data_IF_849428781481
#
_entry.id   IF_849428781481
#
_cell.length_a   1.000
_cell.length_b   1.000
_cell.length_c   1.000
_cell.angle_alpha   90.00
_cell.angle_beta   90.00
_cell.angle_gamma   90.00
#
_symmetry.space_group_name_H-M   'P 1'
#
loop_
_entity.id
_entity.type
_entity.pdbx_description
1 polymer ?
#
# COMPACT_ATOMS: atom_id res chain seq x y z
N UNK A 1 0.62 8.79 14.07
CA UNK A 1 1.42 7.86 13.78
C UNK A 1 0.35 7.85 12.62
N UNK A 2 -0.46 6.93 12.75
CA UNK A 2 -1.08 6.30 11.30
C UNK A 2 -1.54 7.44 9.65
N UNK A 3 -2.20 8.50 10.83
CA UNK A 3 -2.06 9.43 9.19
C UNK A 3 -0.87 9.70 8.53
N UNK A 4 0.21 10.26 9.27
CA UNK A 4 1.29 10.83 9.07
C UNK A 4 1.98 9.54 7.65
N UNK A 5 1.84 7.99 8.32
CA UNK A 5 2.41 7.37 7.88
C UNK A 5 1.64 6.67 6.48
N UNK A 6 0.45 7.27 6.00
CA UNK A 6 -0.56 6.63 5.00
C UNK A 6 -0.52 8.14 3.98
N UNK A 7 -0.11 9.37 4.75
CA UNK A 7 0.58 10.52 4.19
C UNK A 7 1.63 10.56 3.09
N UNK A 8 2.78 9.66 4.04
CA UNK A 8 3.29 9.42 3.28
C UNK A 8 4.03 8.35 2.11
N UNK A 9 2.90 7.45 2.34
CA UNK A 9 2.76 6.31 1.47
C UNK A 9 2.40 6.84 0.04
N UNK A 10 1.50 8.07 0.52
CA UNK A 10 0.93 8.64 -1.00
C UNK A 10 1.64 9.69 -1.66
N UNK A 11 2.62 10.47 -0.66
CA UNK A 11 3.47 11.29 -1.17
C UNK A 11 4.57 10.38 -2.06
N UNK A 12 5.16 9.38 -1.74
CA UNK A 12 5.60 8.25 -2.50
C UNK A 12 5.33 7.66 -3.94
N UNK A 13 3.86 7.52 -4.13
CA UNK A 13 3.17 7.24 -5.22
C UNK A 13 3.97 8.15 -6.75
N UNK A 14 4.22 7.32 -7.77
CA UNK A 14 4.83 7.90 -8.93
C UNK A 14 3.26 7.79 -9.88
N UNK A 15 2.83 9.56 -10.41
CA UNK A 15 1.65 9.20 -10.89
C UNK A 15 2.37 8.93 -12.46
N UNK A 16 3.95 8.99 -12.45
CA UNK A 16 4.18 9.29 -14.24
C UNK A 16 4.26 7.51 -14.62
N UNK A 17 2.93 6.91 -14.64
CA UNK A 17 2.72 5.51 -15.06
C UNK A 17 2.96 5.73 -16.51
N UNK A 18 3.71 5.09 -17.24
CA UNK A 18 3.72 4.83 -18.47
C UNK A 18 2.75 4.10 -19.06
N UNK A 19 1.77 4.55 -20.12
CA UNK A 19 0.94 3.69 -20.84
C UNK A 19 1.02 2.78 -21.36
N UNK A 20 1.91 2.57 -21.22
CA UNK A 20 2.63 1.14 -22.19
C UNK A 20 2.49 0.12 -20.95
N UNK A 21 3.09 0.31 -19.82
CA UNK A 21 3.02 -0.68 -18.85
C UNK A 21 2.13 -0.67 -17.81
N UNK A 22 0.87 0.56 -17.85
CA UNK A 22 -0.65 0.38 -17.07
C UNK A 22 -1.49 -1.12 -17.74
N UNK A 23 -1.65 -1.46 -18.63
CA UNK A 23 -2.09 -2.21 -19.06
C UNK A 23 -1.33 -3.80 -18.41
N UNK A 24 0.24 -3.83 -18.51
CA UNK A 24 0.76 -4.99 -18.01
C UNK A 24 0.85 -4.99 -16.31
N UNK A 25 0.45 -3.76 -15.72
CA UNK A 25 0.42 -3.62 -14.38
C UNK A 25 -1.18 -4.18 -13.50
N UNK A 26 -1.83 -3.58 -14.47
CA UNK A 26 -2.79 -4.06 -14.48
C UNK A 26 -3.81 -5.00 -14.13
N UNK A 27 -2.89 -6.20 -15.27
CA UNK A 27 -3.25 -8.01 -15.50
C UNK A 27 -2.53 -8.49 -14.32
N UNK A 28 -1.04 -7.89 -13.46
CA UNK A 28 -0.27 -8.49 -13.05
C UNK A 28 -0.90 -8.18 -11.18
N UNK A 29 -1.52 -7.12 -11.09
CA UNK A 29 -1.95 -7.08 -9.84
C UNK A 29 -3.77 -7.46 -9.78
N UNK A 30 -4.56 -6.95 -10.59
CA UNK A 30 -5.79 -8.13 -11.06
C UNK A 30 -5.82 -9.74 -10.81
N UNK A 31 -4.37 -10.56 -11.10
CA UNK A 31 -4.14 -11.87 -11.42
C UNK A 31 -4.01 -12.23 -10.08
N UNK A 32 -3.11 -11.25 -8.99
CA UNK A 32 -2.26 -11.65 -8.15
C UNK A 32 -3.29 -11.45 -6.76
N UNK A 33 -4.23 -10.20 -6.97
CA UNK A 33 -5.16 -10.16 -5.71
C UNK A 33 -6.43 -11.19 -5.99
N UNK A 34 -6.76 -11.25 -7.40
CA UNK A 34 -7.82 -12.26 -6.88
C UNK A 34 -7.65 -13.88 -6.70
N UNK A 35 -6.18 -13.77 -7.35
CA UNK A 35 -5.85 -15.46 -6.96
C UNK A 35 -5.45 -15.60 -4.96
N UNK A 36 -5.25 -14.48 -4.68
CA UNK A 36 -5.07 -14.46 -2.95
C UNK A 36 -6.17 -14.11 -2.42
N UNK A 37 -7.39 -13.30 -3.31
CA UNK A 37 -8.73 -13.11 -2.30
C UNK A 37 -9.30 -14.63 -2.07
N UNK A 38 -9.12 -15.62 -3.56
CA UNK A 38 -10.00 -16.30 -3.79
C UNK A 38 -9.52 -17.47 -2.69
N UNK A 39 -7.96 -17.69 -2.62
CA UNK A 39 -7.09 -18.61 -1.90
C UNK A 39 -7.63 -17.84 -0.14
N UNK A 40 -7.02 -17.22 0.12
CA UNK A 40 -6.89 -16.71 2.05
C UNK A 40 -8.27 -16.53 2.40
N UNK A 41 -9.27 -16.15 1.30
CA UNK A 41 -10.57 -16.14 1.85
C UNK A 41 -11.50 -17.53 1.99
N UNK A 42 -11.07 -18.43 0.54
CA UNK A 42 -11.44 -20.00 1.24
C UNK A 42 -10.59 -20.41 2.79
N UNK A 43 -9.71 -20.22 2.72
CA UNK A 43 -9.10 -20.49 4.24
C UNK A 43 -9.11 -20.07 5.58
N UNK A 44 -9.68 -18.54 5.24
CA UNK A 44 -10.06 -17.98 6.27
C UNK A 44 -11.51 -18.26 6.47
N UNK A 45 -12.44 -18.54 5.34
CA UNK A 45 -13.57 -18.77 5.84
C UNK A 45 -13.76 -20.14 6.29
N UNK A 46 -13.11 -21.48 5.84
CA UNK A 46 -12.79 -22.49 6.34
C UNK A 46 -12.41 -22.36 8.29
N UNK A 47 -11.59 -21.48 8.41
CA UNK A 47 -11.33 -21.36 9.78
C UNK A 47 -12.45 -20.76 10.89
N UNK A 48 -13.22 -19.41 10.56
CA UNK A 48 -13.47 -18.78 10.78
C UNK A 48 -15.32 -18.97 10.78
N UNK A 49 -15.68 -19.30 9.56
CA UNK A 49 -17.26 -19.82 9.35
C UNK A 49 -17.89 -18.12 9.38
N UNK A 50 -17.36 -16.98 8.94
CA UNK A 50 -17.76 -15.65 8.46
C UNK A 50 -17.05 -15.10 7.28
N UNK A 51 -17.69 -14.89 6.58
CA UNK A 51 -17.60 -13.93 5.37
C UNK A 51 -16.66 -12.73 5.25
N UNK A 52 -17.26 -12.10 6.35
CA UNK A 52 -16.60 -10.75 6.48
C UNK A 52 -15.67 -10.83 7.23
N UNK A 53 -15.12 -11.43 8.53
CA UNK A 53 -13.90 -11.74 8.27
C UNK A 53 -12.80 -12.30 7.56
N UNK A 54 -13.24 -12.76 6.88
CA UNK A 54 -12.22 -13.52 5.79
C UNK A 54 -12.35 -12.76 4.59
N UNK A 55 -13.44 -12.03 3.99
CA UNK A 55 -13.18 -10.85 3.22
C UNK A 55 -12.05 -9.95 3.60
N UNK A 56 -12.25 -9.13 5.08
CA UNK A 56 -11.12 -8.24 5.04
C UNK A 56 -10.30 -9.20 5.34
N UNK A 57 -9.59 -10.21 5.75
CA UNK A 57 -8.50 -10.96 5.81
C UNK A 57 -7.67 -11.14 4.50
N UNK A 58 -8.53 -11.75 3.86
CA UNK A 58 -8.02 -11.99 2.44
C UNK A 58 -7.45 -10.28 1.65
N UNK A 59 -8.26 -9.47 1.51
CA UNK A 59 -8.39 -8.22 1.02
C UNK A 59 -7.13 -7.63 1.60
N UNK A 60 -7.25 -7.31 2.96
CA UNK A 60 -5.57 -7.62 3.24
C UNK A 60 -4.47 -7.58 3.41
N UNK A 61 -4.26 -9.40 3.14
CA UNK A 61 -3.09 -9.90 2.61
C UNK A 61 -2.85 -10.14 1.17
N UNK A 62 -3.77 -9.34 0.60
CA UNK A 62 -3.77 -9.72 -0.93
C UNK A 62 -2.78 -8.23 -1.67
N UNK A 63 -2.28 -7.37 -0.59
CA UNK A 63 -1.69 -6.13 -0.68
C UNK A 63 -0.19 -6.61 -1.38
N UNK A 64 0.45 -5.66 -1.85
CA UNK A 64 1.68 -5.84 -1.83
C UNK A 64 2.62 -4.76 -1.04
N UNK A 65 3.62 -4.52 -0.44
CA UNK A 65 4.45 -3.34 -0.11
C UNK A 65 5.11 -2.90 -0.98
N UNK A 66 4.30 -1.61 -1.47
CA UNK A 66 5.69 -0.79 -2.36
C UNK A 66 6.90 -0.25 -1.73
N UNK A 67 6.78 0.01 -0.29
CA UNK A 67 7.89 0.79 0.51
C UNK A 67 9.07 -0.44 -0.05
N UNK A 68 9.22 -1.73 0.27
CA UNK A 68 9.67 -3.18 -0.20
C UNK A 68 10.18 -3.00 -1.37
N UNK A 69 8.86 -2.80 -2.21
CA UNK A 69 9.58 -3.12 -3.98
C UNK A 69 10.37 -1.90 -3.82
N UNK A 70 10.65 -0.73 -3.85
CA UNK A 70 11.47 0.45 -3.90
C UNK A 70 12.98 -0.19 -3.04
N UNK A 71 12.98 -0.61 -2.08
CA UNK A 71 14.13 -0.64 -1.29
C UNK A 71 14.69 -1.83 -2.22
N UNK A 72 13.91 -2.92 -2.69
CA UNK A 72 14.81 -3.86 -3.73
C UNK A 72 15.00 -3.17 -5.14
N UNK A 73 14.38 -2.07 -5.26
CA UNK A 73 14.66 -1.26 -6.98
C UNK A 73 15.80 -0.32 -6.80
N UNK A 74 16.12 0.06 -5.68
CA UNK A 74 16.82 1.24 -4.95
C UNK A 74 18.42 0.56 -5.12
N UNK A 75 18.52 -0.80 -4.49
CA UNK A 75 19.57 -1.61 -4.57
C UNK A 75 20.24 -1.97 -5.51
N UNK A 76 20.00 -1.63 -7.02
CA UNK A 76 20.35 -1.57 -7.97
C UNK A 76 20.14 -3.42 -8.40
N UNK A 77 19.23 -4.03 -7.84
CA UNK A 77 19.66 -5.69 -7.95
C UNK A 77 19.13 -5.78 -9.25
N UNK A 78 17.94 -5.02 -9.66
CA UNK A 78 17.06 -5.48 -11.15
C UNK A 78 17.84 -4.73 -12.25
N UNK A 79 17.91 -5.06 -12.94
CA UNK A 79 18.80 -3.97 -14.22
C UNK A 79 17.92 -3.62 -15.34
N UNK A 80 16.66 -4.42 -15.07
CA UNK A 80 15.33 -3.70 -16.89
C UNK A 80 14.80 -2.76 -16.26
N UNK A 81 14.58 -2.03 -16.50
CA UNK A 81 13.48 -0.89 -16.61
C UNK A 81 12.02 -0.97 -16.39
N UNK A 82 11.74 -1.83 -17.68
CA UNK A 82 10.43 -2.20 -18.20
C UNK A 82 9.68 -3.00 -16.50
N UNK A 83 10.75 -3.94 -16.46
CA UNK A 83 9.96 -4.89 -15.52
C UNK A 83 10.27 -3.86 -13.81
N UNK A 84 11.24 -3.26 -13.66
CA UNK A 84 10.82 -2.33 -12.34
C UNK A 84 9.93 -1.37 -12.46
N UNK A 85 9.31 -1.24 -13.35
CA UNK A 85 8.25 -0.26 -13.67
C UNK A 85 7.03 -1.24 -13.58
N UNK A 86 6.51 -2.17 -14.42
CA UNK A 86 5.81 -3.01 -14.05
C UNK A 86 6.04 -3.25 -12.52
N UNK A 87 6.55 -3.77 -12.11
CA UNK A 87 6.37 -4.37 -10.36
C UNK A 87 6.22 -2.94 -8.97
N UNK A 88 6.86 -1.72 -9.79
CA UNK A 88 6.15 -0.66 -8.93
C UNK A 88 4.93 -0.22 -8.52
N UNK A 89 4.67 -0.12 -10.31
CA UNK A 89 3.04 0.13 -10.46
C UNK A 89 1.93 -1.12 -10.22
N UNK A 90 1.92 -2.35 -10.48
CA UNK A 90 1.38 -3.08 -9.96
C UNK A 90 1.45 -3.01 -8.49
N UNK A 91 2.29 -2.98 -7.38
CA UNK A 91 2.37 -2.23 -6.19
C UNK A 91 1.34 -1.46 -5.78
N UNK A 92 1.64 -0.57 -6.71
CA UNK A 92 0.93 0.71 -6.57
C UNK A 92 -1.18 0.46 -6.61
N UNK A 93 -1.19 -0.36 -7.54
CA UNK A 93 -3.06 -0.56 -8.06
C UNK A 93 -2.93 -1.34 -6.60
N UNK A 94 -2.05 -2.58 -6.06
CA UNK A 94 -2.84 -3.16 -5.09
C UNK A 94 -2.88 -2.50 -3.71
N UNK A 95 -2.02 -1.29 -3.54
CA UNK A 95 -2.40 -0.07 -2.91
C UNK A 95 -3.77 0.30 -2.35
N UNK A 96 -4.34 0.55 -3.80
CA UNK A 96 -5.76 1.51 -3.70
C UNK A 96 -6.80 0.42 -2.81
N UNK A 97 -6.39 -0.97 -3.18
CA UNK A 97 -7.84 -1.85 -2.66
C UNK A 97 -7.68 -2.11 -1.18
N UNK A 98 -6.31 -2.15 -0.53
CA UNK A 98 -5.81 -1.84 0.95
C UNK A 98 -7.07 -0.47 0.96
N UNK A 99 -6.70 0.43 0.59
CA UNK A 99 -7.32 2.09 0.96
C UNK A 99 -8.82 1.67 0.71
N UNK A 100 -9.48 1.17 -0.37
CA UNK A 100 -10.87 1.44 -0.47
C UNK A 100 -11.03 0.17 0.68
N UNK A 101 -10.32 -0.82 0.85
CA UNK A 101 -10.79 -1.70 2.08
C UNK A 101 -11.33 -0.77 3.59
N UNK A 102 -10.21 0.32 3.72
CA UNK A 102 -10.00 0.80 4.97
C UNK A 102 -11.23 1.54 4.74
N UNK A 103 -11.75 2.22 3.66
CA UNK A 103 -12.83 2.93 3.54
C UNK A 103 -14.01 2.71 3.61
N UNK A 104 -14.02 1.31 3.59
CA UNK A 104 -15.55 0.62 3.92
C UNK A 104 -15.74 -0.27 5.04
N UNK A 105 -14.41 -0.24 6.06
CA UNK A 105 -14.46 -0.89 7.48
C UNK A 105 -15.54 0.27 8.10
N UNK A 106 -15.54 1.38 7.87
CA UNK A 106 -16.25 2.33 7.79
C UNK A 106 -17.87 2.06 7.96
N UNK A 107 -18.01 2.05 6.86
CA UNK A 107 -19.44 1.34 6.49
C UNK A 107 -19.76 0.64 7.36
N UNK A 108 -19.42 -0.93 7.49
CA UNK A 108 -19.61 -2.21 8.05
C UNK A 108 -20.31 -1.43 9.40
N UNK A 109 -19.97 -0.40 10.30
CA UNK A 109 -20.21 0.13 11.39
C UNK A 109 -21.06 0.85 11.53
N UNK A 110 -21.28 1.37 10.35
CA UNK A 110 -22.54 2.30 10.64
C UNK A 110 -23.71 2.46 9.84
N UNK A 111 -24.07 0.89 9.69
CA UNK A 111 -25.10 0.82 8.66
C UNK A 111 -25.66 1.44 7.41
N UNK A 112 -24.61 2.46 7.16
CA UNK A 112 -25.07 3.09 5.69
C UNK A 112 -25.23 2.65 4.38
N UNK A 113 -26.31 2.95 3.75
CA UNK A 113 -26.11 2.35 2.34
C UNK A 113 -25.27 2.48 1.84
N UNK A 114 -24.50 1.19 1.08
CA UNK A 114 -22.89 0.83 0.41
C UNK A 114 -22.58 2.24 -0.91
N UNK A 115 -23.61 2.47 -1.66
CA UNK A 115 -23.70 3.07 -3.14
C UNK A 115 -23.14 4.75 -2.70
N UNK A 116 -23.96 5.34 -2.13
CA UNK A 116 -23.99 6.69 -1.63
C UNK A 116 -22.48 6.67 -0.66
N UNK A 117 -22.25 6.21 0.30
CA UNK A 117 -21.26 5.76 1.25
C UNK A 117 -19.82 5.61 0.37
N UNK A 118 -19.40 4.90 -0.57
CA UNK A 118 -18.98 5.15 -1.93
C UNK A 118 -18.14 6.08 -2.53
N UNK A 119 -19.44 6.99 -3.26
CA UNK A 119 -19.65 8.05 -3.58
C UNK A 119 -19.29 8.76 -3.42
N UNK A 120 -19.30 9.10 -1.69
CA UNK A 120 -18.69 10.30 -0.77
C UNK A 120 -17.31 10.04 -1.06
N UNK A 121 -16.91 8.64 -0.44
CA UNK A 121 -14.97 8.56 -0.80
C UNK A 121 -14.39 9.20 -1.83
N UNK A 122 -15.32 8.53 -3.01
CA UNK A 122 -14.40 8.83 -4.39
C UNK A 122 -14.79 10.24 -4.99
N UNK A 123 -16.18 11.07 -4.21
CA UNK A 123 -16.10 12.22 -4.86
C UNK A 123 -15.21 13.19 -3.86
N UNK A 124 -14.38 12.83 -2.40
CA UNK A 124 -13.83 13.65 -1.47
C UNK A 124 -12.14 13.21 -2.30
N UNK A 125 -11.97 12.06 -2.66
CA UNK A 125 -10.83 11.91 -3.35
C UNK A 125 -10.40 12.64 -4.51
N UNK A 126 -11.20 12.96 -5.35
CA UNK A 126 -11.28 14.05 -6.21
C UNK A 126 -11.26 15.22 -6.44
N UNK A 127 -12.27 15.75 -5.11
CA UNK A 127 -11.96 16.84 -4.74
C UNK A 127 -10.03 17.10 -4.28
N UNK A 128 -9.63 16.48 -3.38
CA UNK A 128 -8.26 16.55 -2.48
C UNK A 128 -7.53 16.42 -4.00
N UNK A 129 -7.90 15.20 -5.22
CA UNK A 129 -6.38 15.27 -5.88
C UNK A 129 -6.84 16.58 -6.95
N UNK A 130 -7.47 17.43 -6.87
CA UNK A 130 -7.93 18.50 -8.20
C UNK A 130 -7.58 19.63 -6.88
N UNK A 131 -7.85 19.87 -5.81
CA UNK A 131 -6.86 20.64 -4.76
C UNK A 131 -5.22 20.84 -5.42
N UNK A 132 -4.78 19.93 -5.00
CA UNK A 132 -3.27 19.16 -5.59
C UNK A 132 -2.84 19.93 -6.93
N UNK A 133 -3.66 19.68 -7.99
CA UNK A 133 -3.41 20.03 -9.18
C UNK A 133 -3.37 21.33 -9.50
N UNK A 134 -4.63 22.13 -8.92
CA UNK A 134 -4.93 23.88 -8.86
C UNK A 134 -3.75 24.54 -8.00
N UNK A 135 -3.21 23.74 -6.85
CA UNK A 135 -2.45 24.53 -5.93
C UNK A 135 -0.62 24.07 -6.47
N UNK A 136 -0.48 23.29 -7.59
CA UNK A 136 0.62 22.67 -8.38
C UNK A 136 0.56 23.85 -9.68
N UNK A 137 -0.35 24.72 -10.10
CA UNK A 137 -0.54 25.57 -10.85
C UNK A 137 -0.51 27.26 -10.77
N UNK A 138 -0.61 26.87 -9.17
CA UNK A 138 -0.55 28.38 -8.84
C UNK A 138 0.99 28.93 -7.89
N UNK A 139 1.15 27.90 -7.55
CA UNK A 139 2.78 27.82 -6.87
C UNK A 139 3.65 27.77 -8.26
N UNK A 140 4.02 29.38 -7.95
CA UNK A 140 5.39 29.60 -8.91
C UNK A 140 7.15 29.01 -8.10
N UNK A 141 8.23 28.54 -9.00
CA UNK A 141 9.05 27.93 -8.62
C UNK A 141 9.59 29.08 -7.74
N UNK A 142 10.33 30.54 -8.07
CA UNK A 142 10.39 31.32 -7.97
C UNK A 142 10.12 31.78 -6.41
N UNK A 143 8.66 31.27 -5.58
CA UNK A 143 8.55 31.47 -4.03
C UNK A 143 8.45 30.61 -3.42
N UNK A 144 8.67 29.30 -3.66
CA UNK A 144 9.33 28.39 -3.00
C UNK A 144 10.51 27.97 -2.23
N UNK A 145 10.07 28.09 -1.00
CA UNK A 145 11.71 27.44 -0.01
C UNK A 145 11.24 26.22 0.18
N UNK A 146 11.67 25.23 1.19
CA UNK A 146 11.81 23.71 1.61
C UNK A 146 10.87 23.92 2.53
N UNK A 147 11.12 25.03 3.48
CA UNK A 147 10.05 25.17 4.70
C UNK A 147 8.73 25.44 4.27
N UNK A 148 8.11 26.77 2.90
CA UNK A 148 7.24 27.24 2.30
C UNK A 148 6.34 25.49 1.69
N UNK A 149 7.24 24.71 0.98
CA UNK A 149 6.42 23.31 0.69
C UNK A 149 6.31 22.03 2.36
N UNK A 150 7.17 22.24 3.14
CA UNK A 150 6.66 21.71 4.55
C UNK A 150 5.28 22.21 5.06
N UNK A 151 5.59 23.49 5.18
CA UNK A 151 4.34 23.83 5.62
C UNK A 151 3.09 23.84 4.79
N UNK A 152 2.84 23.89 3.24
CA UNK A 152 2.08 23.81 2.58
C UNK A 152 1.38 21.82 2.76
N UNK A 153 2.14 21.20 2.98
CA UNK A 153 2.21 20.01 2.61
C UNK A 153 1.30 19.35 4.02
N UNK A 154 1.53 20.30 5.19
CA UNK A 154 1.05 19.94 7.14
C UNK A 154 -0.25 20.52 6.89
N UNK A 155 -0.02 21.93 6.25
CA UNK A 155 -1.87 22.77 5.86
C UNK A 155 -2.78 21.97 5.14
N UNK A 156 -2.24 21.61 4.34
CA UNK A 156 -3.06 20.32 3.62
C UNK A 156 -3.72 19.24 4.08
N UNK A 157 -2.55 18.64 4.59
CA UNK A 157 -2.83 17.42 5.79
C UNK A 157 -3.88 17.34 6.98
N UNK A 158 -3.70 18.60 7.67
CA UNK A 158 -4.65 19.01 8.54
C UNK A 158 -5.81 19.46 8.26
N UNK A 159 -5.60 20.20 7.21
CA UNK A 159 -7.18 20.76 6.57
C UNK A 159 -8.05 19.44 5.73
N UNK A 160 -7.41 19.05 4.86
CA UNK A 160 -7.93 17.93 4.61
C UNK A 160 -8.68 16.47 5.54
N UNK A 161 -8.15 16.46 6.80
CA UNK A 161 -8.39 15.24 7.08
C UNK A 161 -9.12 16.13 8.64
N UNK A 162 -8.70 16.95 9.28
CA UNK A 162 -10.26 17.54 9.78
C UNK A 162 -11.76 17.94 9.14
N UNK A 163 -11.46 18.39 7.50
CA UNK A 163 -12.79 17.92 6.89
C UNK A 163 -12.92 16.69 6.69
N UNK A 164 -12.51 15.60 6.48
CA UNK A 164 -12.74 14.00 6.93
C UNK A 164 -13.22 14.40 7.82
N UNK A 165 -12.77 14.05 8.57
CA UNK A 165 -13.75 13.68 10.28
C UNK A 165 -14.82 14.49 10.12
N UNK A 166 -14.97 15.49 9.56
CA UNK A 166 -16.28 16.06 9.75
C UNK A 166 -17.07 15.71 8.61
N UNK A 167 -16.72 15.64 7.47
CA UNK A 167 -17.94 14.52 6.80
C UNK A 167 -17.91 13.32 6.90
N UNK A 168 -17.38 12.45 7.97
CA UNK A 168 -17.29 11.14 8.01
C UNK A 168 -16.53 10.07 7.39
N UNK A 169 -15.33 10.72 6.72
CA UNK A 169 -14.96 10.08 5.54
C UNK A 169 -13.29 9.36 6.79
N UNK A 170 -12.78 8.11 5.92
CA UNK A 170 -12.09 7.80 6.83
C UNK A 170 -11.00 8.87 6.42
N UNK A 171 -9.67 8.81 7.95
CA UNK A 171 -8.72 9.80 8.21
C UNK A 171 -7.75 9.21 7.34
N UNK A 172 -7.14 7.53 7.30
CA UNK A 172 -6.05 7.12 6.67
C UNK A 172 -6.21 6.88 5.05
N UNK A 173 -7.71 7.29 4.85
CA UNK A 173 -7.65 6.88 3.26
C UNK A 173 -7.92 8.57 3.05
N UNK A 174 -8.32 9.40 3.51
CA UNK A 174 -8.09 10.99 3.20
C UNK A 174 -6.40 11.12 3.43
N UNK A 175 -5.45 10.90 4.47
CA UNK A 175 -4.51 10.82 4.30
C UNK A 175 -3.48 11.30 2.99
N UNK A 176 -3.33 9.43 2.53
CA UNK A 176 -3.23 8.92 1.49
C UNK A 176 -3.52 9.96 -0.21
N UNK A 177 -4.63 9.86 -0.05
CA UNK A 177 -4.86 10.49 -1.43
C UNK A 177 -4.37 12.39 -0.95
N UNK A 178 -4.27 12.67 0.05
CA UNK A 178 -3.83 13.97 0.35
C UNK A 178 -1.80 14.21 -0.17
N UNK A 179 -1.58 12.89 0.62
CA UNK A 179 -0.16 12.48 0.00
C UNK A 179 -0.27 12.26 -1.32
N UNK A 180 -1.24 11.83 -1.88
CA UNK A 180 -1.16 11.71 -3.45
C UNK A 180 -1.32 13.39 -3.88
N UNK A 181 -2.26 13.97 -3.50
CA UNK A 181 -2.40 15.34 -4.51
C UNK A 181 -1.17 16.51 -4.12
N UNK A 182 -0.35 16.13 -2.91
CA UNK A 182 0.60 16.78 -3.14
C UNK A 182 2.02 16.71 -3.72
N UNK A 183 1.98 14.76 -4.06
CA UNK A 183 2.70 14.11 -5.34
C UNK A 183 2.46 14.69 -6.85
N UNK A 184 1.54 15.42 -6.51
CA UNK A 184 1.16 16.08 -8.19
C UNK A 184 2.35 17.31 -8.76
N UNK A 185 2.78 17.66 -7.54
CA UNK A 185 3.40 18.47 -7.36
C UNK A 185 5.25 18.75 -8.49
N UNK A 186 5.25 17.14 -7.94
CA UNK A 186 6.32 16.54 -8.93
C UNK A 186 6.13 16.99 -10.53
N UNK A 187 5.17 17.09 -11.00
CA UNK A 187 4.88 17.11 -12.29
C UNK A 187 4.30 18.47 -13.02
N UNK A 188 4.39 19.60 -11.94
CA UNK A 188 4.40 21.20 -12.77
C UNK A 188 5.36 21.25 -13.13
N UNK A 189 4.88 22.00 -14.11
CA UNK A 189 6.02 22.68 -15.57
C UNK A 189 7.10 23.65 -15.03
N UNK A 190 8.03 23.27 -14.16
CA UNK A 190 9.08 23.87 -13.61
C UNK A 190 10.30 23.41 -14.52
N UNK A 191 11.02 24.06 -15.66
CA UNK A 191 12.27 23.75 -16.29
C UNK A 191 13.60 23.42 -15.43
N UNK A 192 13.51 24.38 -14.09
CA UNK A 192 14.51 23.89 -13.06
C UNK A 192 14.37 22.51 -12.27
N UNK A 193 13.53 21.80 -12.63
CA UNK A 193 13.00 20.87 -11.27
C UNK A 193 13.07 21.22 -9.50
N UNK A 194 13.40 22.14 -9.13
CA UNK A 194 12.66 22.87 -8.08
C UNK A 194 11.96 22.18 -7.05
N UNK A 195 10.74 21.73 -8.00
CA UNK A 195 9.75 21.35 -7.36
C UNK A 195 9.69 19.87 -7.15
N UNK A 196 11.00 19.49 -7.77
CA UNK A 196 10.79 17.72 -7.97
C UNK A 196 11.79 17.50 -6.36
N UNK A 197 13.14 18.86 -6.36
CA UNK A 197 13.68 18.45 -5.39
C UNK A 197 13.61 18.91 -3.95
N UNK A 198 12.58 19.91 -4.17
CA UNK A 198 12.18 20.39 -2.79
C UNK A 198 11.13 19.12 -2.02
N UNK A 199 10.13 18.52 -3.33
CA UNK A 199 9.50 17.68 -2.31
C UNK A 199 9.60 15.82 -1.96
N UNK A 200 10.94 15.79 -3.16
CA UNK A 200 11.97 15.06 -2.21
C UNK A 200 13.03 15.08 -1.46
N UNK A 201 13.11 17.04 -0.85
CA UNK A 201 13.64 17.04 0.93
C UNK A 201 12.97 16.36 1.68
N UNK A 202 10.84 17.01 1.35
CA UNK A 202 9.93 16.81 2.05
C UNK A 202 10.17 15.28 2.57
N UNK A 203 10.28 14.14 1.27
CA UNK A 203 10.22 13.17 1.31
C UNK A 203 11.34 12.52 2.31
N UNK A 204 12.20 12.96 2.42
CA UNK A 204 13.74 12.44 3.04
C UNK A 204 13.21 12.99 4.57
N UNK A 205 12.82 14.43 5.08
CA UNK A 205 12.74 14.64 6.01
C UNK A 205 11.85 14.09 6.59
N UNK A 206 10.35 13.42 6.07
CA UNK A 206 9.46 12.81 6.46
C UNK A 206 9.64 11.40 6.90
N UNK A 207 10.61 10.74 5.91
CA UNK A 207 11.04 9.46 6.25
C UNK A 207 12.11 9.51 7.13
N UNK A 208 12.84 10.30 7.84
CA UNK A 208 13.38 10.41 8.87
C UNK A 208 12.91 10.59 9.96
N UNK A 209 12.19 10.87 10.04
CA UNK A 209 11.12 11.27 10.71
C UNK A 209 10.00 9.77 11.57
N UNK A 210 9.83 9.19 10.51
CA UNK A 210 8.60 8.30 10.48
C UNK A 210 9.42 6.95 11.00
N UNK A 211 11.26 6.79 10.15
CA UNK A 211 11.70 5.88 10.43
C UNK A 211 12.16 5.72 11.97
N UNK A 212 12.59 6.72 12.40
CA UNK A 212 13.50 6.97 13.85
C UNK A 212 12.24 6.67 14.65
N UNK A 213 10.80 7.43 14.68
CA UNK A 213 10.15 7.48 15.19
C UNK A 213 8.57 6.90 15.53
N UNK A 214 7.84 6.93 13.88
CA UNK A 214 6.43 6.92 14.05
C UNK A 214 6.35 5.15 13.55
N UNK A 215 7.00 4.64 12.89
CA UNK A 215 7.12 3.21 12.45
C UNK A 215 7.57 2.59 13.37
N UNK A 216 8.34 2.62 13.90
CA UNK A 216 8.84 2.02 15.54
C UNK A 216 7.57 1.70 16.39
N UNK A 217 7.04 3.38 16.74
CA UNK A 217 5.47 2.99 17.74
C UNK A 217 4.39 2.39 17.00
N UNK A 218 4.55 2.66 15.87
CA UNK A 218 2.90 1.96 15.21
C UNK A 218 3.29 -0.06 15.26
N UNK A 219 4.70 -0.25 14.99
CA UNK A 219 4.68 -1.63 15.19
C UNK A 219 4.72 -2.26 16.37
N UNK A 220 5.44 -1.53 17.41
CA UNK A 220 5.02 -1.59 18.72
C UNK A 220 3.27 -1.84 19.33
N UNK A 221 2.91 -0.79 18.90
CA UNK A 221 1.31 -0.89 19.08
C UNK A 221 0.67 -2.38 18.24
N UNK A 222 1.08 -2.52 16.91
CA UNK A 222 0.51 -3.71 16.56
C UNK A 222 0.85 -4.99 17.37
N UNK A 223 2.44 -4.89 17.30
CA UNK A 223 2.46 -6.31 18.03
C UNK A 223 2.14 -6.33 19.62
N UNK A 224 1.60 -5.25 20.36
CA UNK A 224 1.44 -5.64 21.78
C UNK A 224 0.00 -5.94 21.89
N UNK A 225 -0.47 -5.81 20.80
CA UNK A 225 -2.39 -6.10 20.39
C UNK A 225 -2.37 -7.74 19.86
N UNK A 226 -0.90 -8.31 19.59
CA UNK A 226 -0.88 -9.60 19.11
C UNK A 226 -0.77 -10.74 20.31
N UNK A 227 -2.00 -11.43 19.95
CA UNK A 227 -1.42 -13.23 20.98
C UNK A 227 -0.77 -14.00 20.43
N UNK A 228 0.91 -14.44 20.70
CA UNK A 228 1.28 -15.25 20.61
C UNK A 228 1.36 -16.74 20.63
N UNK A 229 0.50 -17.30 20.93
CA UNK A 229 -0.25 -18.26 20.60
C UNK A 229 -0.67 -18.51 19.47
N UNK A 230 -0.90 -17.51 18.36
CA UNK A 230 -1.44 -17.90 17.17
C UNK A 230 -0.32 -18.06 16.21
N UNK A 231 1.12 -17.65 16.46
CA UNK A 231 1.88 -17.20 15.76
C UNK A 231 2.18 -18.43 14.95
N UNK A 232 2.30 -19.65 15.53
CA UNK A 232 2.57 -20.76 15.24
C UNK A 232 1.34 -22.19 15.26
N UNK A 233 0.55 -21.55 15.01
CA UNK A 233 -0.83 -22.08 15.07
C UNK A 233 -0.74 -22.67 13.03
N UNK A 234 -1.76 -23.81 13.33
CA UNK A 234 -1.99 -24.24 12.10
C UNK A 234 -3.22 -23.15 11.55
N UNK A 235 -3.69 -22.73 11.62
CA UNK A 235 -4.35 -21.55 11.06
C UNK A 235 -3.59 -21.03 10.08
N UNK A 236 -2.42 -20.18 11.32
CA UNK A 236 -1.19 -19.40 10.52
C UNK A 236 -0.49 -20.11 9.49
N UNK A 237 -0.29 -21.42 9.40
CA UNK A 237 0.77 -21.49 8.23
C UNK A 237 -0.50 -21.89 7.22
N UNK A 238 -1.53 -22.61 7.46
CA UNK A 238 -2.87 -22.43 6.04
C UNK A 238 -2.84 -21.37 5.85
N UNK A 239 -3.28 -20.37 6.81
CA UNK A 239 -3.06 -18.71 5.90
C UNK A 239 -2.00 -18.40 4.95
N UNK A 240 -0.95 -18.41 5.98
CA UNK A 240 0.75 -18.09 5.03
C UNK A 240 1.02 -18.85 3.90
N UNK A 241 0.67 -20.14 3.83
CA UNK A 241 1.15 -21.04 2.81
C UNK A 241 -0.17 -20.19 1.68
N UNK A 242 -1.71 -20.07 1.75
CA UNK A 242 -2.55 -19.66 0.65
C UNK A 242 -2.57 -18.20 0.37
N UNK A 243 -1.82 -16.93 1.53
CA UNK A 243 -1.28 -16.00 0.69
C UNK A 243 -0.16 -15.97 0.39
N UNK A 244 0.36 -16.58 0.63
CA UNK A 244 1.89 -16.80 -0.54
C UNK A 244 1.59 -17.16 -1.57
N UNK A 245 1.29 -18.95 -1.60
CA UNK A 245 0.72 -19.16 -2.61
C UNK A 245 0.07 -18.82 -3.80
N UNK A 246 -1.17 -18.06 -3.24
CA UNK A 246 -2.26 -17.13 -3.70
C UNK A 246 -1.52 -15.54 -4.89
N UNK A 247 -0.53 -15.51 -4.35
CA UNK A 247 0.09 -14.23 -4.85
C UNK A 247 1.24 -14.72 -5.61
N UNK A 248 1.82 -15.93 -5.19
CA UNK A 248 2.91 -15.88 -6.15
C UNK A 248 2.20 -16.72 -7.36
N UNK A 249 1.56 -17.49 -7.57
CA UNK A 249 0.68 -18.09 -8.44
C UNK A 249 0.00 -17.29 -9.16
N UNK A 250 -0.60 -16.05 -8.83
CA UNK A 250 -1.28 -15.24 -9.65
C UNK A 250 -0.74 -14.27 -10.10
N UNK A 251 0.18 -13.52 -9.36
CA UNK A 251 1.73 -12.63 -10.89
C UNK A 251 2.55 -13.82 -11.09
N UNK A 252 2.92 -14.46 -10.87
CA UNK A 252 3.62 -15.24 -12.00
C UNK A 252 2.45 -16.08 -13.45
N UNK A 253 2.06 -16.63 -13.25
CA UNK A 253 1.21 -16.80 -14.61
C UNK A 253 0.52 -16.05 -15.62
N UNK A 254 0.52 -14.64 -15.71
CA UNK A 254 1.10 -13.53 -16.48
C UNK A 254 1.89 -13.36 -17.36
N UNK A 255 3.24 -13.84 -16.93
CA UNK A 255 4.52 -13.85 -17.51
C UNK A 255 4.67 -15.16 -18.18
N UNK A 256 4.12 -16.45 -17.41
CA UNK A 256 4.25 -17.57 -17.88
C UNK A 256 3.46 -18.06 -19.22
N UNK A 257 2.61 -17.19 -19.03
CA UNK A 257 1.55 -17.08 -20.36
C UNK A 257 2.17 -16.81 -21.88
N UNK A 258 2.91 -15.21 -21.28
CA UNK A 258 3.92 -14.20 -22.47
C UNK A 258 5.32 -15.10 -22.47
N UNK A 259 5.31 -16.31 -21.94
CA UNK A 259 6.65 -16.78 -22.33
C UNK A 259 7.88 -16.45 -21.57
N UNK A 260 7.43 -15.42 -20.41
CA UNK A 260 8.77 -15.29 -19.86
C UNK A 260 8.71 -15.81 -18.34
N UNK A 261 8.75 -16.81 -18.59
CA UNK A 261 8.56 -17.76 -17.22
C UNK A 261 9.34 -17.52 -15.93
N UNK A 262 10.74 -17.41 -16.54
CA UNK A 262 12.08 -17.60 -15.32
C UNK A 262 11.72 -15.66 -14.55
N UNK A 263 11.30 -14.52 -15.39
CA UNK A 263 10.52 -13.53 -15.01
C UNK A 263 9.53 -13.06 -14.03
N UNK A 264 8.35 -14.28 -14.56
CA UNK A 264 6.94 -15.20 -13.86
C UNK A 264 7.62 -15.14 -12.22
N UNK A 265 8.58 -15.83 -12.40
CA UNK A 265 8.89 -16.79 -10.51
C UNK A 265 9.79 -15.54 -10.13
N UNK A 266 10.48 -14.65 -10.24
CA UNK A 266 10.84 -13.65 -9.72
C UNK A 266 9.53 -12.50 -9.48
N UNK A 267 8.96 -12.13 -10.29
CA UNK A 267 7.88 -11.35 -10.12
C UNK A 267 6.76 -11.51 -9.29
N UNK A 268 6.82 -13.12 -8.87
CA UNK A 268 5.71 -13.70 -7.90
C UNK A 268 6.62 -13.16 -6.62
N UNK A 269 7.80 -13.82 -6.46
CA UNK A 269 8.20 -13.76 -4.91
C UNK A 269 8.78 -12.00 -4.57
N UNK A 270 8.97 -11.37 -5.42
CA UNK A 270 8.68 -9.91 -5.02
C UNK A 270 7.47 -9.51 -4.74
N UNK A 271 6.53 -9.71 -5.79
CA UNK A 271 5.18 -9.51 -5.33
C UNK A 271 4.53 -9.84 -3.80
N UNK A 272 5.52 -10.96 -3.24
CA UNK A 272 4.78 -11.34 -1.89
C UNK A 272 5.05 -10.51 -0.96
N UNK A 273 6.07 -9.59 -0.89
CA UNK A 273 6.40 -8.23 -0.06
C UNK A 273 5.45 -7.68 0.45
N UNK A 274 5.09 -7.86 1.52
CA UNK A 274 4.11 -7.29 2.60
C UNK A 274 4.47 -6.27 3.72
N UNK A 275 3.53 -5.27 4.20
CA UNK A 275 4.16 -4.23 5.02
C UNK A 275 3.34 -3.55 5.56
N UNK A 276 2.78 -1.91 5.25
CA UNK A 276 2.52 -1.36 7.06
C UNK A 276 1.00 -0.99 6.67
N UNK A 277 0.73 -1.13 5.31
CA UNK A 277 -0.65 -0.48 5.00
C UNK A 277 -1.87 -1.39 5.31
N UNK A 278 -1.53 -3.17 4.89
CA UNK A 278 -2.11 -4.11 5.53
C UNK A 278 -2.41 -4.39 7.21
N UNK A 279 -1.42 -4.20 7.92
CA UNK A 279 -1.31 -3.91 9.28
C UNK A 279 -2.13 -3.09 9.81
N UNK A 280 -2.40 -1.89 9.08
CA UNK A 280 -3.44 -0.69 9.26
C UNK A 280 -4.38 -1.08 9.65
N UNK A 281 -4.68 -1.79 8.09
CA UNK A 281 -6.25 -2.21 8.21
C UNK A 281 -6.69 -3.64 8.79
N UNK A 282 -5.89 -3.84 9.44
CA UNK A 282 -5.85 -4.95 10.34
C UNK A 282 -6.15 -4.40 11.86
N UNK A 283 -5.32 -3.28 12.32
CA UNK A 283 -5.86 -2.72 13.23
C UNK A 283 -6.99 -2.22 13.31
N UNK A 284 -7.19 -1.36 12.14
CA UNK A 284 -8.82 -0.33 11.74
C UNK A 284 -9.91 -1.75 12.40
N UNK A 285 -9.92 -3.25 11.34
CA UNK A 285 -10.67 -4.03 11.62
C UNK A 285 -10.91 -4.41 12.96
N UNK A 286 -9.81 -4.33 13.71
CA UNK A 286 -9.87 -5.28 15.22
C UNK A 286 -10.74 -4.33 15.98
N UNK A 287 -10.33 -2.90 15.89
CA UNK A 287 -11.00 -1.82 16.70
C UNK A 287 -11.95 -1.14 16.14
N UNK A 288 -12.72 -1.95 15.46
CA UNK A 288 -14.12 -1.89 14.85
C UNK A 288 -14.96 -3.25 15.14
N UNK A 289 -14.14 -4.08 15.47
CA UNK A 289 -14.50 -5.42 15.77
C UNK A 289 -15.13 -6.49 14.70
N UNK A 290 -14.92 -6.21 13.48
CA UNK A 290 -14.92 -6.51 12.46
C UNK A 290 -14.50 -8.18 12.36
N UNK A 291 -12.97 -8.16 12.99
CA UNK A 291 -12.06 -9.17 12.96
C UNK A 291 -11.58 -9.45 14.47
N UNK A 292 -11.77 -10.81 15.00
CA UNK A 292 -11.23 -11.31 16.12
C UNK A 292 -9.78 -11.28 16.44
N UNK A 293 -9.54 -11.10 18.02
CA UNK A 293 -7.90 -11.22 18.07
C UNK A 293 -7.03 -12.24 17.61
N UNK A 294 -7.55 -13.94 17.25
CA UNK A 294 -6.83 -14.82 16.76
C UNK A 294 -6.53 -14.46 15.37
N UNK A 295 -7.49 -13.68 14.21
CA UNK A 295 -7.14 -13.44 12.96
C UNK A 295 -6.52 -12.09 12.90
N UNK A 296 -6.90 -11.28 13.40
CA UNK A 296 -5.80 -10.10 13.71
C UNK A 296 -4.36 -10.59 13.76
N UNK A 297 -3.83 -11.35 14.73
CA UNK A 297 -2.87 -11.91 14.74
C UNK A 297 -2.24 -12.34 13.94
N UNK A 298 -3.04 -13.91 13.45
CA UNK A 298 -2.41 -14.36 11.84
C UNK A 298 -2.43 -13.42 10.66
N UNK A 299 -2.86 -12.31 10.58
CA UNK A 299 -2.81 -11.08 9.54
C UNK A 299 -1.49 -10.94 9.68
N UNK A 300 -1.00 -10.11 11.10
CA UNK A 300 0.18 -9.38 10.98
C UNK A 300 1.21 -10.46 11.12
N UNK A 301 1.24 -11.45 11.57
CA UNK A 301 2.15 -12.56 11.12
C UNK A 301 2.46 -13.14 10.08
N UNK A 302 1.28 -13.25 8.86
CA UNK A 302 1.51 -13.78 7.80
C UNK A 302 2.41 -12.57 7.21
N UNK A 303 1.88 -11.31 7.35
CA UNK A 303 3.08 -9.95 6.73
C UNK A 303 4.09 -10.00 6.97
N UNK A 304 4.27 -10.21 8.37
CA UNK A 304 5.76 -9.93 8.99
C UNK A 304 7.03 -11.05 8.21
N UNK A 305 6.24 -12.63 8.20
CA UNK A 305 6.89 -13.79 7.71
C UNK A 305 6.94 -13.45 6.38
N UNK A 306 6.16 -13.48 5.62
CA UNK A 306 5.82 -13.13 4.17
C UNK A 306 6.94 -12.15 3.68
N UNK A 307 7.51 -10.55 4.29
CA UNK A 307 8.32 -9.68 4.22
C UNK A 307 9.56 -10.48 4.68
N UNK A 308 9.83 -10.80 5.61
CA UNK A 308 11.49 -11.46 5.54
C UNK A 308 11.39 -12.45 4.87
N UNK A 309 10.50 -13.18 4.42
CA UNK A 309 10.67 -14.56 3.18
C UNK A 309 11.16 -14.07 2.26
N UNK A 310 10.88 -12.70 1.42
CA UNK A 310 11.12 -12.13 0.26
C UNK A 310 12.54 -11.10 0.62
N UNK A 311 12.46 -10.80 1.70
CA UNK A 311 13.78 -10.44 2.01
C UNK A 311 15.03 -11.33 1.84
N UNK A 312 14.94 -12.32 2.43
CA UNK A 312 15.92 -13.71 2.29
C UNK A 312 16.05 -14.18 1.17
N UNK A 313 15.10 -14.21 0.43
CA UNK A 313 15.32 -14.88 -1.38
C UNK A 313 16.28 -14.08 -1.88
N UNK A 314 15.51 -12.48 -1.71
CA UNK A 314 16.20 -11.19 -3.00
C UNK A 314 17.56 -11.24 -2.20
N UNK A 315 18.27 -11.32 -1.31
CA UNK A 315 19.44 -11.72 -0.73
C UNK A 315 19.82 -13.13 -1.16
N UNK A 316 19.48 -13.99 -1.31
CA UNK A 316 20.19 -15.31 -2.03
C UNK A 316 20.17 -14.82 -3.21
N UNK A 317 19.34 -14.65 -3.82
CA UNK A 317 19.16 -14.49 -5.45
C UNK A 317 19.56 -12.96 -6.01
N UNK A 318 20.62 -12.53 -5.35
CA UNK A 318 21.29 -11.57 -5.96
C UNK A 318 21.68 -11.45 -6.99
N UNK A 319 22.27 -12.75 -7.16
CA UNK A 319 23.51 -13.32 -8.44
C UNK A 319 22.12 -13.09 -10.14
N UNK A 320 21.37 -13.44 -9.76
CA UNK A 320 20.48 -13.74 -10.79
C UNK A 320 19.46 -12.83 -11.15
N UNK A 321 19.26 -11.89 -10.14
CA UNK A 321 18.52 -10.92 -10.16
C UNK A 321 19.02 -9.64 -11.43
N UNK A 322 20.07 -9.32 -10.93
CA UNK A 322 21.26 -8.69 -12.14
C UNK A 322 20.87 -8.78 -13.68
N UNK A 323 20.38 -10.36 -13.76
CA UNK A 323 20.87 -10.42 -15.19
C UNK A 323 19.06 -10.18 -15.55
N UNK A 324 18.36 -9.68 -14.96
CA UNK A 324 16.74 -9.45 -15.11
C UNK A 324 16.77 -8.16 -15.47
#
# INVERSE_FOLDING_TARGET
SLITLFFYVGLNVDLRVSRSVAKKSLVMSSSGVLTTIALVGLTTYLITNDLTTSLIASIALSNTATEVILLVISSRELSNELFREVLITSSFIDDLLVLFLVAMLGLLKGGVPVIPYLIKHIVFALVIISLGYVISKLLSSKLLSSRVIINIAMLMLFSTTLTAYLLGVDLAFTAYFTGISLGILRFSKDPMLVNIVRLNDLVSYLSEVLDMILIPIFFLYVGINMNLNYVVSYSFIAVFTSAFLGKFIGCSLPYVVWGESFKGLVYGILMNARGSLESVAAVLALNYGLIRGDIYSIIITTSITSSLTVSLIVRLLRRYLRVI
#
